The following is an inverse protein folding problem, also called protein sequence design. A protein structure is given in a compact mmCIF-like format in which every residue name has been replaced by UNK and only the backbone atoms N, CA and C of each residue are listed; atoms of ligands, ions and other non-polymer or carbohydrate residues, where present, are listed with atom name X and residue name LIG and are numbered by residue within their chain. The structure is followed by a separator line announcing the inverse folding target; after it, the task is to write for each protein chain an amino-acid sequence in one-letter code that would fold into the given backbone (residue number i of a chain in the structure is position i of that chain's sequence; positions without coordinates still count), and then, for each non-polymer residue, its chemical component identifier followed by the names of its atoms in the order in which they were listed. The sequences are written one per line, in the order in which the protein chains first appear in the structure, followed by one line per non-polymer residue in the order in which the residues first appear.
data_IF_064325679011
#
_entry.id   IF_064325679011
#
_cell.length_a   1.000
_cell.length_b   1.000
_cell.length_c   1.000
_cell.angle_alpha   90.00
_cell.angle_beta   90.00
_cell.angle_gamma   90.00
#
_symmetry.space_group_name_H-M   'P 1'
#
loop_
_entity.id
_entity.type
_entity.pdbx_description
1 polymer ?
#
# COMPACT_ATOMS: atom_id res chain seq x y z
N UNK A 1 -32.29 -13.73 11.94
CA UNK A 1 -33.11 -13.79 12.97
C UNK A 1 -34.38 -12.98 12.33
N UNK A 2 -34.79 -11.70 13.14
CA UNK A 2 -35.46 -10.54 12.75
C UNK A 2 -35.78 -10.33 11.49
N UNK A 3 -34.89 -10.38 10.55
CA UNK A 3 -35.49 -10.23 9.16
C UNK A 3 -36.08 -11.59 8.51
N UNK A 4 -35.63 -12.88 9.01
CA UNK A 4 -36.10 -14.25 8.71
C UNK A 4 -37.67 -14.55 9.06
N UNK A 5 -38.01 -13.46 10.22
CA UNK A 5 -39.42 -14.04 10.69
C UNK A 5 -40.25 -13.49 9.99
N UNK A 6 -40.32 -12.88 8.68
CA UNK A 6 -41.67 -12.21 7.84
C UNK A 6 -42.18 -13.08 7.75
N UNK A 7 -43.52 -13.01 7.31
CA UNK A 7 -44.52 -13.82 6.85
C UNK A 7 -45.55 -12.71 5.95
N UNK A 8 -46.25 -14.06 5.19
CA UNK A 8 -47.56 -12.63 4.61
C UNK A 8 -46.91 -11.25 3.32
N UNK A 9 -45.86 -11.38 3.38
CA UNK A 9 -44.95 -10.20 2.80
C UNK A 9 -45.05 -9.23 4.26
N UNK A 10 -45.26 -9.34 4.87
CA UNK A 10 -45.38 -8.75 6.46
C UNK A 10 -44.26 -8.90 7.26
N UNK A 11 -43.50 -7.82 8.17
CA UNK A 11 -42.55 -8.20 9.02
C UNK A 11 -42.91 -7.55 10.59
N UNK A 12 -43.41 -8.26 11.14
CA UNK A 12 -43.79 -7.24 12.50
C UNK A 12 -42.42 -6.50 13.09
N UNK A 13 -41.13 -7.33 13.10
CA UNK A 13 -39.94 -7.01 13.28
C UNK A 13 -39.16 -6.19 12.80
N UNK A 14 -39.96 -5.29 11.41
CA UNK A 14 -39.20 -3.99 10.87
C UNK A 14 -38.49 -2.74 12.04
N UNK A 15 -39.15 -2.76 13.12
CA UNK A 15 -38.43 -1.76 13.85
C UNK A 15 -37.00 -2.08 14.44
N UNK A 16 -37.18 -3.22 15.17
CA UNK A 16 -35.86 -4.05 15.40
C UNK A 16 -34.71 -4.22 14.28
N UNK A 17 -35.09 -4.37 13.35
CA UNK A 17 -34.33 -4.18 12.10
C UNK A 17 -33.59 -3.03 12.13
N UNK A 18 -34.49 -2.06 11.75
CA UNK A 18 -34.28 -0.77 11.78
C UNK A 18 -33.11 -0.09 13.07
N UNK A 19 -33.72 -0.21 13.99
CA UNK A 19 -33.10 -0.14 15.34
C UNK A 19 -31.42 -0.82 15.02
N UNK A 20 -31.15 -1.97 15.42
CA UNK A 20 -30.21 -2.77 15.09
C UNK A 20 -29.21 -2.05 13.55
N UNK A 21 -29.73 -1.78 12.81
CA UNK A 21 -29.19 -1.29 11.72
C UNK A 21 -28.26 0.36 11.86
N UNK A 22 -29.48 0.82 12.16
CA UNK A 22 -28.49 2.49 12.94
C UNK A 22 -27.57 2.53 13.71
N UNK A 23 -28.09 1.57 14.87
CA UNK A 23 -26.78 1.46 16.23
C UNK A 23 -25.59 0.87 15.34
N UNK A 24 -25.44 -0.35 14.59
CA UNK A 24 -24.08 -0.73 13.97
C UNK A 24 -23.82 0.52 12.58
N UNK A 25 -24.83 0.90 12.46
CA UNK A 25 -23.98 2.14 11.16
C UNK A 25 -23.31 3.41 12.21
N UNK A 26 -23.73 3.81 13.16
CA UNK A 26 -23.30 4.69 14.23
C UNK A 26 -21.72 3.99 14.95
N UNK A 27 -22.16 2.88 15.39
CA UNK A 27 -20.96 2.09 15.75
C UNK A 27 -19.91 1.90 14.81
N UNK A 28 -20.33 2.08 13.46
CA UNK A 28 -19.01 1.48 12.76
C UNK A 28 -18.06 3.25 12.85
N UNK A 29 -19.60 4.11 12.23
CA UNK A 29 -19.30 5.68 12.42
C UNK A 29 -17.97 6.01 12.86
N UNK A 30 -17.95 5.29 14.22
CA UNK A 30 -17.65 5.88 15.81
C UNK A 30 -16.07 5.30 15.72
N UNK A 31 -16.18 4.15 15.69
CA UNK A 31 -15.24 3.07 15.25
C UNK A 31 -13.93 3.55 13.96
N UNK A 32 -14.36 3.91 12.61
CA UNK A 32 -13.49 4.36 11.81
C UNK A 32 -13.07 5.51 12.50
N UNK A 33 -13.77 6.47 13.16
CA UNK A 33 -13.05 7.87 13.95
C UNK A 33 -12.10 7.71 14.82
N UNK A 34 -12.66 6.41 15.53
CA UNK A 34 -11.24 6.38 16.79
C UNK A 34 -10.16 5.51 16.06
N UNK A 35 -10.56 4.40 14.96
CA UNK A 35 -9.07 4.40 14.68
C UNK A 35 -8.12 5.29 13.51
N UNK A 36 -9.22 6.49 13.03
CA UNK A 36 -8.21 7.46 12.24
C UNK A 36 -7.68 8.42 13.15
N UNK A 37 -8.65 8.56 14.16
CA UNK A 37 -7.40 9.80 15.57
C UNK A 37 -6.96 8.98 16.39
N UNK A 38 -6.70 7.85 16.63
CA UNK A 38 -5.65 7.55 17.86
C UNK A 38 -4.60 6.24 17.02
N UNK A 39 -4.94 5.91 15.80
CA UNK A 39 -3.99 5.42 15.07
C UNK A 39 -3.47 5.48 14.04
N UNK A 40 -4.44 5.97 13.00
CA UNK A 40 -3.91 6.25 11.71
C UNK A 40 -2.92 7.91 11.28
N UNK A 41 -3.64 8.82 11.84
CA UNK A 41 -2.68 10.21 12.28
C UNK A 41 -1.73 10.04 13.23
N UNK A 42 -1.22 9.19 13.78
CA UNK A 42 -0.03 8.86 14.40
C UNK A 42 1.22 8.29 13.64
N UNK A 43 0.61 7.91 12.62
CA UNK A 43 1.44 7.00 11.74
C UNK A 43 2.64 7.39 11.07
N UNK A 44 4.23 6.85 11.48
CA UNK A 44 5.18 7.43 11.26
C UNK A 44 5.82 6.36 10.12
N UNK A 45 6.17 6.62 8.86
CA UNK A 45 7.14 5.73 7.84
C UNK A 45 8.44 5.51 8.88
N UNK A 46 9.12 4.55 9.06
CA UNK A 46 10.12 3.87 8.87
C UNK A 46 11.03 3.81 8.16
N UNK A 47 11.41 5.57 7.12
CA UNK A 47 11.82 5.02 5.95
C UNK A 47 13.32 4.15 5.64
N UNK A 48 14.45 4.48 6.56
CA UNK A 48 15.09 3.42 6.75
C UNK A 48 15.11 1.84 6.11
N UNK A 49 13.92 1.66 7.33
CA UNK A 49 13.55 0.02 7.72
C UNK A 49 13.12 0.05 5.69
N UNK A 50 11.91 0.65 5.71
CA UNK A 50 11.47 0.20 4.39
C UNK A 50 12.45 0.72 3.13
N UNK A 51 12.96 1.68 3.17
CA UNK A 51 14.20 1.47 1.87
C UNK A 51 15.37 0.15 2.11
N UNK A 52 15.37 -0.27 3.19
CA UNK A 52 16.33 -1.69 3.17
C UNK A 52 15.54 -2.64 2.86
N UNK A 53 14.27 -2.75 3.14
CA UNK A 53 12.91 -4.10 2.78
C UNK A 53 13.19 -4.05 1.18
N UNK A 54 12.96 -2.81 0.48
CA UNK A 54 13.20 -2.85 -1.20
C UNK A 54 14.00 -3.25 -1.44
N UNK A 55 15.45 -2.50 -1.10
CA UNK A 55 16.73 -2.97 -1.67
C UNK A 55 16.95 -4.69 -1.33
N UNK A 56 16.39 -5.33 -0.51
CA UNK A 56 17.22 -6.23 -0.05
C UNK A 56 15.76 -7.61 -1.11
N UNK A 57 14.82 -6.53 -1.32
CA UNK A 57 14.05 -8.00 -2.52
C UNK A 57 14.47 -7.90 -4.11
N UNK A 58 14.16 -8.91 -4.08
CA UNK A 58 14.86 -9.68 -5.42
C UNK A 58 13.61 -9.12 -6.81
N UNK A 59 12.62 -8.71 -6.30
CA UNK A 59 11.52 -7.98 -7.19
C UNK A 59 11.94 -7.03 -7.92
N UNK A 60 12.52 -6.19 -7.10
CA UNK A 60 13.09 -4.99 -8.35
C UNK A 60 13.33 -4.96 -9.48
N UNK A 61 14.18 -6.79 -9.53
CA UNK A 61 15.18 -6.90 -10.66
C UNK A 61 14.08 -6.22 -12.58
N UNK A 62 12.63 -6.44 -12.08
CA UNK A 62 11.72 -6.24 -13.02
C UNK A 62 11.74 -4.89 -13.45
N UNK A 63 12.47 -3.65 -12.99
CA UNK A 63 12.51 -2.46 -13.00
C UNK A 63 13.77 -2.69 -13.94
N UNK A 64 14.77 -3.60 -14.15
CA UNK A 64 16.20 -3.52 -14.99
C UNK A 64 15.41 -4.17 -16.25
N UNK A 65 14.55 -4.93 -16.47
CA UNK A 65 13.92 -5.48 -17.92
C UNK A 65 13.89 -4.58 -18.76
N UNK A 66 13.66 -3.44 -19.18
CA UNK A 66 13.35 -2.63 -20.20
C UNK A 66 15.13 -2.41 -20.71
N UNK A 67 16.01 -2.49 -19.87
CA UNK A 67 17.22 -1.80 -20.04
C UNK A 67 18.59 -3.57 -20.37
N UNK A 68 17.99 -4.42 -19.49
CA UNK A 68 19.15 -5.50 -19.65
C UNK A 68 17.92 -6.43 -20.49
N UNK A 69 16.85 -6.69 -20.46
CA UNK A 69 15.72 -7.77 -20.93
C UNK A 69 15.40 -8.87 -20.01
N UNK A 70 14.47 -9.43 -20.26
CA UNK A 70 14.27 -10.36 -19.16
C UNK A 70 14.91 -11.52 -18.72
N UNK A 71 15.36 -11.96 -20.21
CA UNK A 71 16.14 -13.25 -19.24
C UNK A 71 17.46 -13.10 -18.36
N UNK A 72 18.17 -11.90 -18.51
CA UNK A 72 19.13 -11.25 -17.79
C UNK A 72 18.75 -10.91 -16.32
N UNK A 73 17.84 -10.25 -16.45
CA UNK A 73 16.47 -9.18 -15.10
C UNK A 73 16.14 -10.68 -13.84
N UNK A 74 15.78 -11.81 -14.73
CA UNK A 74 15.17 -13.11 -13.80
C UNK A 74 16.35 -13.69 -13.89
N UNK A 75 17.49 -13.78 -14.55
CA UNK A 75 19.06 -14.50 -13.58
C UNK A 75 19.17 -13.75 -12.79
N UNK A 76 19.10 -12.24 -12.65
CA UNK A 76 19.90 -11.36 -11.56
C UNK A 76 18.87 -11.77 -9.93
N UNK A 77 18.14 -11.95 -10.66
CA UNK A 77 16.84 -11.72 -9.55
C UNK A 77 16.91 -13.78 -8.65
N UNK A 78 16.96 -14.65 -9.41
CA UNK A 78 17.29 -16.07 -9.15
C UNK A 78 19.07 -16.25 -8.29
N UNK A 79 19.67 -15.69 -8.83
CA UNK A 79 20.97 -15.70 -8.25
C UNK A 79 20.95 -14.71 -6.61
N UNK A 80 20.38 -13.23 -6.84
CA UNK A 80 19.93 -12.50 -5.30
C UNK A 80 19.62 -13.72 -4.49
N UNK A 81 18.11 -14.28 -4.49
CA UNK A 81 18.00 -15.28 -3.95
C UNK A 81 18.55 -16.26 -3.34
N UNK A 82 19.67 -16.56 -3.97
CA UNK A 82 20.66 -17.60 -3.72
C UNK A 82 21.80 -17.52 -3.19
N UNK A 83 21.92 -16.03 -3.13
CA UNK A 83 23.06 -15.53 -2.74
C UNK A 83 22.65 -14.81 -1.61
N UNK A 84 21.52 -14.31 -1.23
CA UNK A 84 21.42 -13.02 -0.47
C UNK A 84 22.38 -11.81 -0.80
N UNK A 85 22.68 -11.76 -1.99
CA UNK A 85 23.47 -10.21 -2.72
C UNK A 85 22.20 -9.90 -3.01
N UNK A 86 21.77 -7.91 -2.65
CA UNK A 86 20.59 -7.49 -3.45
C UNK A 86 21.14 -7.03 -5.19
N UNK A 87 20.05 -7.54 -5.84
CA UNK A 87 20.06 -6.85 -7.39
C UNK A 87 20.89 -5.68 -7.63
N UNK A 88 20.58 -4.75 -6.79
CA UNK A 88 21.68 -3.87 -7.95
C UNK A 88 23.03 -4.15 -7.43
N UNK A 89 24.07 -4.37 -6.69
CA UNK A 89 25.01 -5.36 -6.38
C UNK A 89 25.66 -5.96 -7.43
N UNK A 90 24.70 -7.24 -7.68
CA UNK A 90 24.69 -8.12 -8.79
C UNK A 90 25.20 -7.69 -10.36
N UNK A 91 23.93 -6.54 -10.26
CA UNK A 91 24.21 -5.97 -11.55
C UNK A 91 25.27 -5.44 -11.78
N UNK A 92 25.40 -4.45 -11.23
CA UNK A 92 26.69 -3.51 -11.11
C UNK A 92 27.90 -4.89 -11.17
N UNK A 93 28.22 -5.59 -10.73
CA UNK A 93 29.20 -6.29 -10.52
C UNK A 93 29.32 -7.36 -11.97
N UNK A 94 28.34 -7.46 -12.57
CA UNK A 94 28.43 -7.98 -13.69
C UNK A 94 27.95 -6.95 -14.68
N UNK A 95 28.42 -5.98 -14.46
CA UNK A 95 28.63 -4.96 -15.92
C UNK A 95 27.14 -4.83 -16.15
N UNK A 96 26.16 -5.59 -15.93
CA UNK A 96 25.09 -4.94 -17.02
C UNK A 96 24.44 -3.74 -17.13
N UNK A 97 24.76 -2.86 -15.85
CA UNK A 97 24.11 -1.19 -15.54
C UNK A 97 24.95 -0.69 -14.95
N UNK A 98 25.52 0.84 -15.21
CA UNK A 98 26.65 1.59 -14.15
C UNK A 98 26.05 2.11 -12.86
N UNK A 99 26.89 2.22 -11.95
CA UNK A 99 26.46 3.02 -10.77
C UNK A 99 25.37 3.71 -10.81
N UNK A 100 25.17 4.94 -11.47
CA UNK A 100 24.77 5.99 -11.42
C UNK A 100 23.08 5.49 -12.62
N UNK A 101 23.33 4.68 -13.62
CA UNK A 101 22.13 3.73 -14.15
C UNK A 101 21.52 3.46 -12.86
N UNK A 102 21.73 2.12 -12.27
CA UNK A 102 20.99 1.43 -11.21
C UNK A 102 20.78 2.26 -10.42
N UNK A 103 20.84 3.79 -10.07
CA UNK A 103 20.48 4.48 -8.72
C UNK A 103 19.15 5.12 -9.45
N UNK A 104 19.47 5.41 -10.45
CA UNK A 104 17.67 5.63 -11.24
C UNK A 104 17.04 5.14 -11.96
N UNK A 105 17.52 3.42 -12.10
CA UNK A 105 16.24 2.56 -12.63
C UNK A 105 15.41 1.85 -11.41
N UNK A 106 16.51 1.67 -10.12
CA UNK A 106 15.61 1.34 -8.91
C UNK A 106 15.67 2.17 -7.87
N UNK A 107 15.13 3.48 -8.67
CA UNK A 107 14.37 4.33 -7.30
C UNK A 107 13.54 3.84 -7.82
N UNK A 108 12.58 4.47 -6.11
CA UNK A 108 11.26 3.62 -6.32
C UNK A 108 10.07 4.68 -6.31
N UNK A 109 10.57 5.57 -6.50
CA UNK A 109 9.63 6.96 -7.32
C UNK A 109 9.79 6.99 -8.61
N UNK A 110 10.57 6.27 -9.58
CA UNK A 110 10.88 5.92 -10.67
C UNK A 110 9.89 4.58 -11.21
N UNK A 111 10.43 3.71 -10.14
CA UNK A 111 9.65 2.42 -10.63
C UNK A 111 7.67 2.55 -10.25
N UNK A 112 7.49 3.35 -9.54
CA UNK A 112 6.02 3.71 -9.34
C UNK A 112 5.33 4.70 -10.25
N UNK A 113 5.99 5.17 -11.66
CA UNK A 113 5.85 6.06 -12.20
C UNK A 113 4.99 7.37 -11.88
N UNK A 114 5.03 7.81 -11.01
CA UNK A 114 4.20 8.61 -10.04
C UNK A 114 5.64 9.28 -9.06
N UNK A 115 6.17 10.15 -9.11
CA UNK A 115 6.39 11.28 -8.32
C UNK A 115 5.56 11.97 -7.42
N UNK A 116 4.94 11.51 -6.42
CA UNK A 116 3.94 12.01 -5.78
C UNK A 116 4.68 13.17 -4.82
N UNK A 117 3.79 14.30 -6.00
CA UNK A 117 4.52 15.70 -5.14
C UNK A 117 3.51 15.51 -3.65
N UNK A 118 4.77 16.26 -3.23
CA UNK A 118 4.49 16.18 -1.57
C UNK A 118 3.73 17.14 -0.72
N UNK A 119 2.67 17.50 -1.93
CA UNK A 119 1.73 18.35 -1.67
C UNK A 119 0.09 17.80 -1.47
N UNK A 120 0.25 15.89 -2.19
CA UNK A 120 -1.61 15.63 -2.07
C UNK A 120 -1.73 14.86 -0.82
N UNK A 121 -0.99 14.33 -0.31
CA UNK A 121 -1.01 13.51 0.87
C UNK A 121 -1.94 14.39 2.52
N UNK A 122 -1.76 15.43 2.15
CA UNK A 122 -1.91 15.82 3.75
C UNK A 122 -2.80 17.13 3.82
N UNK A 123 -3.95 17.42 2.63
CA UNK A 123 -5.09 18.15 2.84
C UNK A 123 -6.54 16.95 3.09
N UNK A 124 -6.27 16.51 3.79
CA UNK A 124 -7.54 16.21 4.64
C UNK A 124 -7.85 17.00 6.01
N UNK A 125 -6.96 18.14 6.70
CA UNK A 125 -7.05 18.78 8.16
C UNK A 125 -8.11 19.84 7.11
N UNK A 126 -8.49 20.06 5.89
CA UNK A 126 -9.34 21.43 5.37
C UNK A 126 -10.77 21.05 5.55
N UNK A 127 -11.25 19.46 5.51
CA UNK A 127 -12.68 18.95 5.24
C UNK A 127 -13.53 19.08 6.74
N UNK A 128 -13.04 19.06 7.74
CA UNK A 128 -13.50 19.35 9.58
C UNK A 128 -14.06 20.81 9.72
N UNK A 129 -13.63 21.38 8.38
CA UNK A 129 -13.76 22.90 8.99
C UNK A 129 -15.50 23.49 8.55
N UNK A 130 -15.60 22.59 8.05
CA UNK A 130 -17.76 22.34 7.24
C UNK A 130 -18.03 22.16 8.19
N UNK A 131 -19.03 22.59 9.06
CA UNK A 131 -19.89 21.98 9.72
C UNK A 131 -21.21 21.46 9.34
N UNK A 132 -21.19 20.21 9.51
CA UNK A 132 -22.84 19.45 9.43
C UNK A 132 -22.52 18.98 10.73
#
# INVERSE_FOLDING_TARGET
MAAEAGQLELNAFEPVIFYTLFESIETLGHSAQTLTDNCILGITANEKHCKDLVNASAGIATALCPSIGYAASAALAKESLKTNVPVRTLAITKGYVTEAEADKLLDPYTMTGKRLEKSSCYNYKKATTLGI
#
